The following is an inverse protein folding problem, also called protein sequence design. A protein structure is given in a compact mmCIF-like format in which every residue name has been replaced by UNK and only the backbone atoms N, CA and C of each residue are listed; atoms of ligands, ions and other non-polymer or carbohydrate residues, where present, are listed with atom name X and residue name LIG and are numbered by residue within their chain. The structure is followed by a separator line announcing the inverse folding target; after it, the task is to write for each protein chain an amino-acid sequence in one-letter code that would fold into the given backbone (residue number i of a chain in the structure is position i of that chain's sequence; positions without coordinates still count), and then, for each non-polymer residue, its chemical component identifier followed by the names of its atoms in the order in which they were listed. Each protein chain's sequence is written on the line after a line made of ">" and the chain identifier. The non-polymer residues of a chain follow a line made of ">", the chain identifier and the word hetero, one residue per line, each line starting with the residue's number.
data_IF_847083386170
#
_entry.id   IF_847083386170
#
_cell.length_a   1.000
_cell.length_b   1.000
_cell.length_c   1.000
_cell.angle_alpha   90.00
_cell.angle_beta   90.00
_cell.angle_gamma   90.00
#
_symmetry.space_group_name_H-M   'P 1'
#
loop_
_entity.id
_entity.type
_entity.pdbx_description
1 polymer ?
#
# COMPACT_ATOMS: atom_id res chain seq x y z
N UNK A 1 -11.51 -20.40 14.94
CA UNK A 1 -10.94 -20.04 14.40
C UNK A 1 -9.62 -18.99 14.03
N UNK A 2 -8.43 -19.46 14.97
CA UNK A 2 -7.70 -18.19 15.41
C UNK A 2 -6.33 -18.22 14.05
N UNK A 3 -5.84 -16.98 13.87
CA UNK A 3 -5.04 -16.56 12.81
C UNK A 3 -3.86 -15.60 13.70
N UNK A 4 -2.63 -15.85 12.68
CA UNK A 4 -1.28 -14.68 13.39
C UNK A 4 -0.79 -14.52 12.07
N UNK A 5 -1.26 -12.78 11.88
CA UNK A 5 -0.64 -12.03 10.76
C UNK A 5 0.62 -11.81 11.27
N UNK A 6 1.94 -11.61 9.74
CA UNK A 6 3.15 -11.72 10.19
C UNK A 6 3.52 -10.44 9.10
N UNK A 7 3.56 -9.07 9.45
CA UNK A 7 4.25 -8.24 8.29
C UNK A 7 5.86 -8.22 8.04
N UNK A 8 5.86 -9.29 7.19
CA UNK A 8 8.20 -9.31 6.95
C UNK A 8 8.64 -8.20 6.58
N UNK A 9 8.21 -7.21 5.75
CA UNK A 9 8.83 -5.62 5.34
C UNK A 9 7.36 -4.72 5.15
N UNK A 10 7.91 -3.94 4.31
CA UNK A 10 7.21 -3.03 4.06
C UNK A 10 6.08 -3.16 2.94
N UNK A 11 6.02 -4.50 1.96
CA UNK A 11 5.63 -4.82 1.34
C UNK A 11 4.52 -6.06 1.47
N UNK A 12 5.15 -6.90 2.17
CA UNK A 12 4.53 -8.29 2.42
C UNK A 12 4.53 -8.82 3.79
N UNK A 13 3.38 -8.92 3.68
CA UNK A 13 1.94 -9.93 4.76
C UNK A 13 1.95 -10.87 4.61
N UNK A 14 2.53 -12.05 6.08
CA UNK A 14 1.69 -13.44 6.00
C UNK A 14 1.16 -14.06 6.64
N UNK A 15 -0.36 -14.63 6.13
CA UNK A 15 -1.18 -15.40 7.47
C UNK A 15 -0.89 -16.26 7.80
N UNK A 16 -0.83 -17.28 8.84
CA UNK A 16 -0.54 -17.86 9.23
C UNK A 16 -1.88 -18.44 10.08
N UNK A 17 -1.84 -19.88 10.21
CA UNK A 17 -3.29 -20.76 10.72
C UNK A 17 -4.33 -20.78 10.24
N UNK A 18 -4.26 -20.23 8.90
CA UNK A 18 -5.57 -20.30 7.94
C UNK A 18 -5.95 -22.00 7.66
N UNK A 19 -7.20 -22.69 7.79
CA UNK A 19 -7.39 -23.31 6.54
C UNK A 19 -7.62 -23.24 5.34
N UNK A 20 -6.92 -24.35 4.17
CA UNK A 20 -7.00 -24.15 2.69
C UNK A 20 -8.08 -23.41 2.48
N UNK A 21 -9.21 -23.74 2.38
CA UNK A 21 -11.05 -23.20 2.06
C UNK A 21 -10.50 -21.89 2.00
N UNK A 22 -10.61 -21.60 3.38
CA UNK A 22 -10.75 -20.11 3.65
C UNK A 22 -9.39 -18.96 2.94
N UNK A 23 -8.46 -19.39 2.73
CA UNK A 23 -7.17 -19.24 2.36
C UNK A 23 -7.46 -19.03 0.56
N UNK A 24 -8.48 -19.94 0.31
CA UNK A 24 -8.71 -19.67 -1.69
C UNK A 24 -9.75 -18.86 -1.79
N UNK A 25 -10.70 -19.14 -0.33
CA UNK A 25 -12.11 -18.35 -0.55
C UNK A 25 -11.35 -16.75 -0.14
N UNK A 26 -10.61 -16.30 0.15
CA UNK A 26 -9.50 -14.89 0.03
C UNK A 26 -8.85 -14.38 -1.08
N UNK A 27 -8.31 -15.51 -1.84
CA UNK A 27 -7.67 -15.90 -2.34
C UNK A 27 -8.51 -15.07 -4.22
N UNK A 28 -9.38 -15.82 -3.98
CA UNK A 28 -10.90 -15.36 -5.20
C UNK A 28 -11.19 -14.42 -4.95
N UNK A 29 -11.72 -14.14 -3.93
CA UNK A 29 -11.97 -12.39 -3.76
C UNK A 29 -10.95 -11.62 -3.98
N UNK A 30 -9.85 -11.84 -3.40
CA UNK A 30 -9.06 -10.50 -4.10
C UNK A 30 -8.27 -10.56 -5.57
N UNK A 31 -8.77 -11.07 -6.53
CA UNK A 31 -8.41 -11.06 -7.83
C UNK A 31 -9.05 -10.10 -8.64
N UNK A 32 -8.24 -8.90 -9.32
CA UNK A 32 -8.82 -8.11 -10.02
C UNK A 32 -8.80 -8.66 -11.56
N UNK A 33 -9.75 -8.45 -12.61
CA UNK A 33 -10.13 -8.95 -13.59
C UNK A 33 -9.11 -7.59 -14.36
N UNK A 34 -8.25 -7.82 -15.12
CA UNK A 34 -7.41 -6.84 -16.41
C UNK A 34 -8.70 -6.66 -17.36
N UNK A 35 -8.65 -5.53 -17.57
CA UNK A 35 -9.87 -4.91 -18.80
C UNK A 35 -9.35 -5.48 -20.41
N UNK A 36 -7.97 -5.39 -20.23
CA UNK A 36 -7.76 -5.87 -21.90
C UNK A 36 -7.22 -7.15 -21.59
N UNK A 37 -7.16 -7.84 -21.04
CA UNK A 37 -6.48 -9.49 -21.18
C UNK A 37 -6.99 -9.98 -22.39
N UNK A 38 -8.29 -10.27 -22.43
CA UNK A 38 -9.06 -10.77 -23.80
C UNK A 38 -7.89 -10.54 -25.18
N UNK A 39 -7.75 -9.78 -25.20
CA UNK A 39 -6.72 -9.29 -26.56
C UNK A 39 -5.23 -10.22 -26.42
N UNK A 40 -4.58 -10.39 -25.04
CA UNK A 40 -3.18 -10.73 -24.98
C UNK A 40 -3.30 -11.91 -25.15
N UNK A 41 -1.93 -12.45 -25.76
CA UNK A 41 -1.69 -13.80 -26.57
C UNK A 41 -1.92 -14.64 -25.42
N UNK A 42 -1.85 -14.90 -24.77
CA UNK A 42 -1.82 -15.72 -22.93
C UNK A 42 -2.86 -16.00 -22.72
N UNK A 43 -3.87 -15.11 -22.42
CA UNK A 43 -5.54 -15.36 -22.39
C UNK A 43 -6.51 -16.13 -23.60
N UNK A 44 -5.77 -15.81 -24.92
CA UNK A 44 -6.39 -16.48 -26.25
C UNK A 44 -5.92 -18.08 -26.38
N UNK A 45 -4.35 -17.99 -25.60
CA UNK A 45 -3.94 -19.52 -25.62
C UNK A 45 -4.49 -20.39 -24.29
N UNK A 46 -5.59 -19.66 -23.70
CA UNK A 46 -5.88 -20.20 -22.32
C UNK A 46 -4.90 -20.51 -21.29
N UNK A 47 -3.45 -19.85 -21.39
CA UNK A 47 -2.62 -20.26 -20.29
C UNK A 47 -2.75 -18.97 -19.49
N UNK A 48 -3.60 -18.24 -19.31
CA UNK A 48 -4.00 -17.44 -18.34
C UNK A 48 -5.76 -16.98 -18.09
N UNK A 49 -6.10 -16.83 -17.20
CA UNK A 49 -7.33 -16.92 -16.90
C UNK A 49 -7.87 -15.09 -16.92
N UNK A 50 -6.64 -14.19 -16.92
CA UNK A 50 -6.87 -12.55 -17.32
C UNK A 50 -6.78 -11.98 -15.99
N UNK A 51 -6.81 -12.95 -14.94
CA UNK A 51 -6.63 -11.82 -13.87
C UNK A 51 -5.57 -12.16 -13.06
N UNK A 52 -5.35 -11.28 -11.80
CA UNK A 52 -3.97 -10.80 -11.19
C UNK A 52 -4.58 -10.99 -9.95
N UNK A 53 -4.27 -11.52 -8.98
CA UNK A 53 -4.20 -12.61 -7.42
C UNK A 53 -3.54 -11.37 -6.89
N UNK A 54 -4.13 -11.22 -5.23
CA UNK A 54 -3.33 -10.24 -4.81
C UNK A 54 -3.35 -10.71 -3.37
N UNK A 55 -3.58 -12.22 -3.18
CA UNK A 55 -3.23 -13.28 -1.96
C UNK A 55 -2.96 -14.41 -2.29
N UNK A 56 -2.39 -15.14 -1.80
CA UNK A 56 -1.50 -16.51 -2.55
C UNK A 56 -2.33 -17.56 -1.27
N UNK A 57 -2.64 -18.81 -2.56
CA UNK A 57 -2.42 -19.88 -1.68
C UNK A 57 -2.18 -20.63 -0.59
N UNK A 58 -0.52 -20.06 -0.07
CA UNK A 58 0.20 -19.95 0.86
C UNK A 58 0.21 -19.02 2.32
N UNK A 59 -1.21 -18.24 1.96
CA UNK A 59 -1.52 -16.99 3.12
C UNK A 59 -0.64 -15.58 2.68
N UNK A 60 0.01 -15.60 1.81
CA UNK A 60 0.88 -14.48 1.48
C UNK A 60 0.28 -13.08 0.97
N UNK A 61 0.08 -12.34 1.29
CA UNK A 61 -0.19 -10.89 0.94
C UNK A 61 0.36 -9.43 0.73
N UNK A 62 0.02 -8.55 0.35
CA UNK A 62 0.44 -7.09 0.62
C UNK A 62 0.15 -6.50 1.52
N UNK A 63 0.70 -5.53 2.16
CA UNK A 63 0.34 -4.58 3.49
C UNK A 63 -0.47 -3.71 2.87
N UNK A 64 -0.29 -2.88 1.58
CA UNK A 64 -1.42 -2.21 1.19
C UNK A 64 -2.63 -2.77 0.94
N UNK A 65 -2.78 -4.10 1.08
CA UNK A 65 -3.96 -5.01 1.06
C UNK A 65 -4.38 -5.30 2.72
N UNK A 66 -3.93 -5.43 3.71
CA UNK A 66 -4.03 -5.25 4.83
C UNK A 66 -5.59 -5.00 5.73
N UNK A 67 -6.14 -4.37 5.43
CA UNK A 67 -7.41 -3.81 6.03
C UNK A 67 -8.55 -4.71 5.33
N UNK A 68 -8.31 -4.79 4.17
CA UNK A 68 -8.94 -5.69 2.99
C UNK A 68 -8.93 -6.92 3.38
N UNK A 69 -7.83 -7.44 3.69
CA UNK A 69 -7.76 -9.20 4.46
C UNK A 69 -8.14 -9.26 5.82
N UNK A 70 -8.16 -8.30 6.67
CA UNK A 70 -8.61 -7.76 7.69
C UNK A 70 -10.06 -8.23 7.82
N UNK A 71 -10.67 -7.56 7.07
CA UNK A 71 -12.53 -7.66 6.65
C UNK A 71 -12.72 -8.97 6.19
N UNK A 72 -12.07 -9.35 5.24
CA UNK A 72 -12.43 -10.89 4.42
C UNK A 72 -12.00 -12.00 5.93
N UNK A 73 -11.01 -11.88 6.50
CA UNK A 73 -11.02 -12.80 7.99
C UNK A 73 -11.61 -12.57 9.38
N UNK A 74 -12.55 -11.38 9.43
CA UNK A 74 -13.49 -10.79 10.30
C UNK A 74 -14.91 -11.50 9.66
N UNK A 75 -15.36 -11.34 8.27
CA UNK A 75 -16.47 -11.99 7.50
C UNK A 75 -16.56 -13.76 7.50
N UNK A 76 -15.47 -14.09 7.42
CA UNK A 76 -15.00 -15.55 7.43
C UNK A 76 -15.08 -16.19 9.01
N UNK A 77 -15.16 -15.42 10.12
CA UNK A 77 -15.29 -15.88 10.99
C UNK A 77 -14.18 -15.97 11.88
N UNK A 78 -13.15 -15.70 11.35
CA UNK A 78 -11.60 -16.02 11.75
C UNK A 78 -11.21 -14.81 12.63
N UNK A 79 -10.64 -15.43 14.19
CA UNK A 79 -10.45 -13.98 14.99
C UNK A 79 -8.70 -14.07 14.72
N UNK A 80 -8.68 -13.28 15.09
CA UNK A 80 -6.91 -12.43 15.02
C UNK A 80 -6.04 -12.14 16.21
N UNK A 81 -5.61 -13.78 16.34
CA UNK A 81 -5.18 -13.80 17.79
C UNK A 81 -3.26 -12.80 18.15
N UNK A 82 -2.70 -12.66 16.91
CA UNK A 82 -1.50 -11.78 17.04
C UNK A 82 -1.31 -11.16 16.03
N UNK A 83 -0.57 -9.64 15.77
CA UNK A 83 -0.18 -9.14 14.42
C UNK A 83 1.40 -8.80 15.00
N UNK A 84 2.16 -9.74 14.58
CA UNK A 84 3.60 -9.60 14.26
C UNK A 84 4.58 -8.64 13.23
N UNK A 85 5.07 -7.56 13.80
CA UNK A 85 5.65 -6.50 13.13
C UNK A 85 6.68 -5.93 12.90
N UNK A 86 7.44 -7.32 11.98
CA UNK A 86 8.64 -7.64 11.79
C UNK A 86 9.82 -6.16 10.98
N UNK A 87 8.43 -5.29 10.95
CA UNK A 87 9.78 -4.32 10.35
C UNK A 87 10.34 -3.22 11.13
N UNK A 88 11.20 -2.75 10.44
CA UNK A 88 12.00 -1.88 11.27
C UNK A 88 11.77 -0.63 11.23
N UNK A 89 11.39 -0.51 12.27
CA UNK A 89 10.92 1.01 13.17
C UNK A 89 11.75 1.43 12.93
N UNK A 90 12.27 2.80 12.08
CA UNK A 90 13.06 3.74 12.07
C UNK A 90 12.25 5.21 12.60
N UNK A 91 12.44 5.93 14.09
CA UNK A 91 12.17 6.61 13.98
C UNK A 91 12.41 7.59 13.53
N UNK A 92 11.67 8.48 12.35
CA UNK A 92 12.14 9.67 11.58
C UNK A 92 11.42 10.81 12.34
N UNK A 93 12.41 11.41 12.79
CA UNK A 93 11.55 13.00 13.37
C UNK A 93 11.58 13.92 12.35
N UNK A 94 10.62 14.34 11.35
CA UNK A 94 10.60 15.82 10.87
C UNK A 94 10.00 16.86 11.36
N UNK A 95 10.82 17.85 11.26
CA UNK A 95 9.66 19.00 11.74
C UNK A 95 8.71 19.15 10.91
N UNK A 96 7.75 20.00 11.00
CA UNK A 96 6.84 20.58 9.99
C UNK A 96 7.01 21.66 9.25
N UNK A 97 7.10 21.59 7.98
CA UNK A 97 7.24 22.56 7.09
C UNK A 97 6.15 23.52 7.00
N UNK A 98 6.88 25.20 7.04
CA UNK A 98 5.66 25.87 6.71
C UNK A 98 5.94 26.48 5.22
N UNK A 99 4.28 27.52 4.31
CA UNK A 99 4.75 28.05 3.32
C UNK A 99 6.07 28.54 2.99
N UNK A 100 6.84 29.46 4.06
CA UNK A 100 8.32 29.84 3.79
C UNK A 100 9.29 29.17 3.89
N UNK A 101 9.39 27.76 3.48
CA UNK A 101 10.68 26.96 3.59
C UNK A 101 11.48 26.98 2.85
N UNK A 102 11.13 27.59 1.49
CA UNK A 102 11.87 27.95 0.54
C UNK A 102 11.82 29.63 0.26
N UNK A 103 11.73 30.31 1.14
CA UNK A 103 11.69 31.78 1.21
C UNK A 103 12.95 32.72 1.11
N UNK A 104 13.84 31.69 1.39
CA UNK A 104 15.50 32.10 1.05
C UNK A 104 15.83 31.39 -0.37
N UNK A 105 14.99 31.16 -1.26
CA UNK A 105 15.32 30.67 -3.08
C UNK A 105 14.80 31.21 -3.65
N UNK A 106 14.69 31.65 -4.48
CA UNK A 106 14.08 32.88 -5.79
C UNK A 106 14.05 31.75 -7.08
N UNK A 107 12.90 32.20 -8.05
CA UNK A 107 12.47 31.08 -8.99
C UNK A 107 13.46 31.51 -9.67
N UNK A 108 13.75 30.70 -10.79
CA UNK A 108 15.27 30.33 -11.55
C UNK A 108 14.66 30.97 -12.83
N UNK A 109 16.25 31.32 -13.60
CA UNK A 109 16.21 32.63 -14.63
C UNK A 109 15.21 31.66 -16.11
N UNK A 110 14.27 32.85 -16.66
CA UNK A 110 13.41 32.21 -17.74
C UNK A 110 12.16 31.84 -17.32
N UNK A 111 12.06 31.93 -15.82
CA UNK A 111 10.58 31.48 -15.45
C UNK A 111 9.82 33.08 -15.10
N UNK A 112 8.42 32.74 -15.73
CA UNK A 112 7.70 33.85 -15.74
C UNK A 112 7.86 34.87 -14.73
N UNK A 113 7.79 34.26 -13.56
CA UNK A 113 8.25 35.00 -11.89
C UNK A 113 9.28 34.41 -11.57
N UNK A 114 10.40 35.22 -12.57
CA UNK A 114 11.63 34.99 -12.09
C UNK A 114 12.31 35.96 -11.09
N UNK A 115 13.26 35.93 -10.01
CA UNK A 115 13.61 36.35 -8.92
C UNK A 115 12.76 36.60 -7.92
N UNK A 116 11.59 35.89 -8.41
CA UNK A 116 10.40 35.95 -6.93
C UNK A 116 11.03 34.81 -5.81
N UNK A 117 10.83 35.08 -4.52
CA UNK A 117 10.93 34.46 -3.79
C UNK A 117 10.33 33.00 -4.06
N UNK A 118 10.18 31.90 -3.67
CA UNK A 118 9.59 30.19 -3.79
C UNK A 118 8.71 30.41 -2.82
N UNK A 119 7.58 30.62 -2.61
CA UNK A 119 6.11 30.71 -1.12
C UNK A 119 5.70 29.38 -1.70
N UNK A 120 5.25 28.36 -0.87
CA UNK A 120 4.44 27.16 -1.11
C UNK A 120 2.97 26.96 -0.97
N UNK A 121 2.20 27.10 -1.77
CA UNK A 121 0.78 26.65 -1.42
C UNK A 121 0.09 26.13 -0.29
N UNK A 122 -0.58 26.74 0.22
CA UNK A 122 -1.57 25.61 1.51
C UNK A 122 -1.31 23.88 1.07
N UNK A 123 -2.08 23.81 -0.04
CA UNK A 123 -2.52 22.15 -0.56
C UNK A 123 -0.85 21.81 -0.37
N UNK A 124 0.28 21.94 -0.84
CA UNK A 124 1.49 21.47 -1.02
C UNK A 124 2.02 21.49 0.44
N UNK A 125 1.94 22.47 1.51
CA UNK A 125 2.54 22.67 2.53
C UNK A 125 1.68 21.55 3.68
N UNK A 126 0.23 20.79 3.06
CA UNK A 126 -0.78 20.30 3.35
C UNK A 126 0.00 18.64 3.51
N UNK A 127 0.15 18.62 1.96
CA UNK A 127 0.59 17.21 1.37
C UNK A 127 2.02 16.64 2.30
N UNK A 128 2.80 17.64 1.72
CA UNK A 128 4.03 17.47 2.68
C UNK A 128 3.66 17.22 4.00
N UNK A 129 3.56 17.89 4.89
CA UNK A 129 3.63 17.76 6.39
C UNK A 129 2.59 16.00 6.76
N UNK A 130 1.71 15.92 5.80
CA UNK A 130 0.76 14.26 5.94
C UNK A 130 1.45 13.62 5.80
N UNK A 131 2.29 13.21 4.52
CA UNK A 131 3.99 12.38 4.11
C UNK A 131 4.63 12.16 5.10
N UNK A 132 4.88 13.46 6.32
CA UNK A 132 6.16 13.61 6.89
C UNK A 132 5.48 13.25 8.27
N UNK A 133 4.42 12.99 8.71
CA UNK A 133 3.52 12.48 9.87
C UNK A 133 3.95 10.42 9.87
N UNK A 134 3.92 10.20 8.67
CA UNK A 134 3.84 8.56 8.11
C UNK A 134 4.84 7.82 7.03
N UNK A 135 5.90 8.42 6.98
CA UNK A 135 6.97 8.39 6.02
C UNK A 135 7.18 6.92 5.84
N UNK A 136 6.71 6.06 6.33
CA UNK A 136 6.57 4.45 6.15
C UNK A 136 5.25 3.95 6.09
N UNK A 137 4.25 4.90 5.93
CA UNK A 137 2.34 4.06 5.25
C UNK A 137 2.50 3.70 3.74
#
# INVERSE_FOLDING_TARGET
>A
MRCKIIINDEVNVKIEGLPVEIRRKIANKMKYEVPYARYLPQYKLGRWDGKVGFFGLGGNGYVNHLDTIINLLQESGVEIEQIDDKRAKVDLQFDKITKDFFANKTLPKGHLCEGQNIILRDYQVDVVNNFLKEPQS
#
